data_IF_376487039548
#
_entry.id   IF_376487039548
#
_cell.length_a   1.000
_cell.length_b   1.000
_cell.length_c   1.000
_cell.angle_alpha   90.00
_cell.angle_beta   90.00
_cell.angle_gamma   90.00
#
_symmetry.space_group_name_H-M   'P 1'
#
loop_
_entity.id
_entity.type
_entity.pdbx_description
1 polymer ?
#
# COMPACT_ATOMS: atom_id res chain seq x y z
N UNK A 1 -23.02 -5.19 -53.19
CA UNK A 1 -23.29 -5.97 -52.01
C UNK A 1 -22.51 -5.80 -51.36
N UNK A 2 -22.09 -4.56 -49.93
CA UNK A 2 -20.93 -5.48 -48.93
C UNK A 2 -21.48 -5.95 -48.01
N UNK A 3 -20.72 -7.04 -47.63
CA UNK A 3 -20.56 -7.80 -46.72
C UNK A 3 -19.25 -7.33 -46.00
N UNK A 4 -19.56 -6.97 -44.65
CA UNK A 4 -18.39 -6.61 -43.87
C UNK A 4 -18.80 -7.06 -42.45
N UNK A 5 -17.87 -8.37 -42.28
CA UNK A 5 -17.77 -8.99 -40.93
C UNK A 5 -17.18 -8.34 -39.85
N UNK A 6 -17.69 -7.65 -39.20
CA UNK A 6 -17.10 -6.84 -37.81
C UNK A 6 -17.05 -7.85 -36.65
N UNK A 7 -15.69 -8.93 -36.34
CA UNK A 7 -16.25 -9.83 -35.43
C UNK A 7 -16.24 -9.18 -34.11
N UNK A 8 -17.30 -9.13 -33.46
CA UNK A 8 -17.67 -8.86 -32.20
C UNK A 8 -16.72 -9.59 -30.90
N UNK A 9 -15.50 -9.01 -30.82
CA UNK A 9 -14.36 -9.92 -29.60
C UNK A 9 -15.17 -9.88 -28.72
N UNK A 10 -15.21 -11.19 -27.31
CA UNK A 10 -15.52 -11.07 -25.93
C UNK A 10 -14.90 -10.75 -24.98
N UNK A 11 -15.40 -9.56 -24.05
CA UNK A 11 -15.15 -9.36 -22.56
C UNK A 11 -13.81 -8.91 -22.36
N UNK A 12 -13.63 -7.46 -22.06
CA UNK A 12 -12.60 -6.68 -21.52
C UNK A 12 -13.02 -6.17 -20.63
N UNK A 13 -14.37 -5.95 -19.88
CA UNK A 13 -15.08 -4.78 -19.03
C UNK A 13 -14.91 -5.41 -17.59
N UNK A 14 -14.33 -6.30 -16.94
CA UNK A 14 -14.16 -6.75 -15.46
C UNK A 14 -12.47 -6.26 -15.41
N UNK A 15 -11.40 -6.37 -16.14
CA UNK A 15 -10.06 -6.20 -16.30
C UNK A 15 -10.05 -4.82 -16.15
N UNK A 16 -10.42 -3.80 -16.74
CA UNK A 16 -10.58 -2.66 -16.91
C UNK A 16 -10.85 -1.88 -15.28
N UNK A 17 -12.17 -2.22 -15.02
CA UNK A 17 -12.80 -2.01 -13.78
C UNK A 17 -11.95 -2.06 -12.53
N UNK A 18 -11.48 -3.39 -12.38
CA UNK A 18 -10.61 -3.68 -11.65
C UNK A 18 -9.12 -2.80 -11.40
N UNK A 19 -8.60 -2.39 -12.77
CA UNK A 19 -7.60 -1.59 -12.80
C UNK A 19 -7.72 -0.40 -12.24
N UNK A 20 -9.00 0.23 -12.77
CA UNK A 20 -9.24 1.63 -12.17
C UNK A 20 -9.51 1.72 -10.83
N UNK A 21 -10.05 0.83 -10.12
CA UNK A 21 -10.32 0.12 -8.54
C UNK A 21 -9.08 0.92 -7.69
N UNK A 22 -8.01 -0.05 -8.29
CA UNK A 22 -6.56 0.03 -7.90
C UNK A 22 -6.17 1.20 -7.67
N UNK A 23 -5.89 1.53 -9.49
CA UNK A 23 -5.52 2.77 -9.53
C UNK A 23 -5.85 4.05 -8.42
N UNK A 24 -7.50 3.77 -8.21
CA UNK A 24 -8.13 4.98 -6.97
C UNK A 24 -7.41 4.78 -6.06
N UNK A 25 -7.17 3.30 -5.22
CA UNK A 25 -7.17 3.03 -4.18
C UNK A 25 -5.45 3.27 -3.97
N UNK A 26 -4.57 2.99 -4.97
CA UNK A 26 -3.07 3.59 -4.49
C UNK A 26 -2.82 5.02 -4.52
N UNK A 27 -4.10 5.67 -5.10
CA UNK A 27 -3.74 7.05 -5.64
C UNK A 27 -4.16 7.84 -4.05
N UNK A 28 -5.52 6.97 -3.87
CA UNK A 28 -6.21 7.71 -2.17
C UNK A 28 -4.87 7.29 -0.65
N UNK A 29 -4.36 6.38 -0.81
CA UNK A 29 -3.98 5.79 -0.02
C UNK A 29 -2.07 6.60 -0.27
N UNK A 30 -1.72 6.71 -1.36
CA UNK A 30 -0.15 7.42 -2.04
C UNK A 30 -0.63 9.02 -0.94
N UNK A 31 -1.93 9.86 -1.07
CA UNK A 31 -2.31 10.92 -1.17
C UNK A 31 -2.23 10.73 0.44
N UNK A 32 -2.49 9.87 1.21
CA UNK A 32 -2.75 10.09 3.14
C UNK A 32 -1.18 9.44 3.56
N UNK A 33 -0.48 8.70 3.17
CA UNK A 33 1.06 8.62 2.94
C UNK A 33 2.06 9.92 3.29
N UNK A 34 1.59 10.60 1.48
CA UNK A 34 2.59 11.94 1.19
C UNK A 34 2.26 12.76 2.62
N UNK A 35 0.79 13.03 2.74
CA UNK A 35 0.58 13.50 4.15
C UNK A 35 0.98 13.14 5.39
N UNK A 36 1.28 12.14 5.40
CA UNK A 36 2.03 11.65 6.82
C UNK A 36 3.28 11.78 7.01
N UNK A 37 4.31 11.43 5.78
CA UNK A 37 5.13 11.67 5.59
C UNK A 37 5.94 13.58 5.96
N UNK A 38 4.41 14.33 5.24
CA UNK A 38 4.87 15.72 5.92
C UNK A 38 5.30 15.98 7.09
N UNK A 39 3.94 15.26 7.87
CA UNK A 39 4.30 15.54 9.34
C UNK A 39 5.48 15.03 9.86
N UNK A 40 6.17 13.94 9.33
CA UNK A 40 6.63 13.01 10.17
C UNK A 40 8.08 14.17 9.54
N UNK A 41 8.71 14.14 8.67
CA UNK A 41 9.33 15.35 8.01
C UNK A 41 9.38 16.88 9.07
N UNK A 42 8.08 17.22 8.93
CA UNK A 42 7.50 18.34 10.16
C UNK A 42 8.40 18.37 11.75
N UNK A 43 8.13 17.08 12.18
CA UNK A 43 8.52 16.28 13.28
C UNK A 43 9.91 16.38 13.69
N UNK A 44 11.15 16.18 12.21
CA UNK A 44 12.22 17.04 12.41
C UNK A 44 12.90 15.30 12.20
N UNK A 45 12.61 14.33 11.14
CA UNK A 45 13.22 12.98 10.56
C UNK A 45 14.22 13.16 9.59
N UNK A 46 14.90 11.89 9.86
CA UNK A 46 16.33 12.14 9.19
C UNK A 46 16.23 10.73 8.67
N UNK A 47 17.11 10.93 7.57
CA UNK A 47 17.49 9.71 6.64
C UNK A 47 17.89 8.75 7.27
N UNK A 48 18.79 8.89 8.42
CA UNK A 48 19.31 7.95 9.39
C UNK A 48 18.33 7.41 10.47
N UNK A 49 16.86 7.86 10.06
CA UNK A 49 15.82 6.73 11.04
C UNK A 49 15.71 5.50 11.25
N UNK A 50 15.39 5.15 11.78
CA UNK A 50 14.99 3.80 11.93
C UNK A 50 13.83 3.52 11.26
N UNK A 51 12.91 4.67 10.86
CA UNK A 51 11.67 4.38 10.74
C UNK A 51 12.17 5.00 8.99
N UNK A 52 12.31 3.77 8.01
CA UNK A 52 12.82 4.02 6.61
C UNK A 52 10.91 4.02 5.83
N UNK A 53 9.86 3.33 6.14
CA UNK A 53 8.87 3.03 5.59
C UNK A 53 7.70 3.66 6.46
N UNK A 54 6.54 4.46 5.36
CA UNK A 54 5.14 4.33 6.14
C UNK A 54 4.54 2.97 5.60
N UNK A 55 3.94 1.87 6.35
CA UNK A 55 2.82 0.95 6.00
C UNK A 55 2.21 1.48 5.64
N UNK A 56 0.80 0.86 4.48
CA UNK A 56 -0.12 0.70 4.19
C UNK A 56 -0.84 -0.65 3.48
N UNK A 57 -1.92 -0.79 3.59
CA UNK A 57 -2.80 -1.97 3.18
C UNK A 57 -3.28 -1.52 1.63
N UNK A 58 -3.68 -2.24 0.83
CA UNK A 58 -5.27 -2.28 -0.18
C UNK A 58 -5.57 -2.92 0.18
N UNK A 59 -6.81 -2.98 -0.03
CA UNK A 59 -7.77 -4.40 -0.28
C UNK A 59 -8.63 -4.51 -1.19
N UNK A 60 -8.59 -5.25 -2.34
CA UNK A 60 -9.23 -5.34 -3.37
C UNK A 60 -9.77 -6.23 -3.67
N UNK A 61 -11.39 -6.05 -3.47
CA UNK A 61 -12.16 -7.51 -3.43
C UNK A 61 -11.55 -8.39 -2.40
N UNK A 62 -11.09 -9.78 -2.66
CA UNK A 62 -10.73 -10.57 -1.72
C UNK A 62 -9.11 -10.33 -1.72
N UNK A 63 -8.31 -9.94 -1.86
CA UNK A 63 -6.81 -9.39 -1.81
C UNK A 63 -6.58 -8.48 -1.40
N UNK A 64 -5.56 -8.63 -0.53
CA UNK A 64 -4.58 -7.96 0.40
C UNK A 64 -3.24 -7.60 -0.14
N UNK A 65 -3.14 -6.63 -0.30
CA UNK A 65 -1.48 -6.11 -0.74
C UNK A 65 -1.29 -4.89 0.46
N UNK A 66 0.17 -5.27 0.38
CA UNK A 66 1.23 -4.58 1.78
C UNK A 66 1.71 -3.11 0.24
N UNK A 67 1.93 -1.94 1.12
CA UNK A 67 2.21 -1.34 0.53
C UNK A 67 3.37 -0.45 1.70
N UNK A 68 4.46 -0.05 0.91
CA UNK A 68 5.80 0.74 2.10
C UNK A 68 5.73 1.64 1.07
N UNK A 69 5.30 3.07 1.87
CA UNK A 69 5.77 4.21 1.29
C UNK A 69 7.04 4.90 2.09
N UNK A 70 8.20 4.76 0.88
CA UNK A 70 9.61 5.66 1.46
C UNK A 70 9.63 6.98 0.94
N UNK A 71 10.15 7.54 1.86
CA UNK A 71 11.00 9.16 1.81
C UNK A 71 12.07 8.83 0.80
N UNK A 72 11.71 9.47 -0.20
CA UNK A 72 13.48 9.59 -1.17
C UNK A 72 12.93 11.27 -1.61
N UNK A 73 14.56 12.09 -0.68
CA UNK A 73 14.34 13.27 -0.64
C UNK A 73 13.10 14.10 -0.57
N UNK A 74 12.41 14.78 -1.38
CA UNK A 74 11.18 15.71 -1.64
C UNK A 74 9.96 14.99 -2.39
N UNK A 75 10.19 13.89 -2.53
CA UNK A 75 8.92 12.69 -2.96
C UNK A 75 8.76 11.68 -1.63
N UNK A 76 7.52 10.99 -2.27
CA UNK A 76 7.19 9.54 -1.53
C UNK A 76 7.00 8.90 -2.64
N UNK A 77 7.79 7.55 -2.29
CA UNK A 77 7.60 6.50 -3.34
C UNK A 77 6.59 5.45 -2.71
N UNK A 78 5.53 4.57 -3.25
CA UNK A 78 5.09 3.94 -3.18
C UNK A 78 5.52 2.30 -3.58
N UNK A 79 5.75 1.67 -2.64
CA UNK A 79 6.08 0.18 -3.42
C UNK A 79 4.38 -0.64 -2.58
N UNK A 80 4.03 -0.50 -3.92
CA UNK A 80 2.54 -1.62 -3.78
C UNK A 80 1.99 -2.66 -4.21
N UNK A 81 3.23 -3.41 -4.75
CA UNK A 81 2.93 -4.71 -5.06
C UNK A 81 3.24 -5.68 -4.50
N UNK A 82 3.12 -5.56 -3.03
CA UNK A 82 3.61 -6.81 -2.14
C UNK A 82 2.15 -7.65 -2.16
N UNK A 83 1.86 -8.63 -2.44
CA UNK A 83 0.50 -9.90 -2.06
C UNK A 83 0.93 -10.48 -0.52
N UNK A 84 0.21 -9.96 0.60
CA UNK A 84 0.19 -10.73 2.05
C UNK A 84 -1.24 -11.56 1.54
N UNK A 85 -1.77 -11.93 0.90
CA UNK A 85 -2.85 -13.32 1.25
C UNK A 85 -4.41 -12.45 0.46
N UNK A 86 -4.94 -13.57 0.74
CA UNK A 86 -6.58 -13.34 -0.08
C UNK A 86 -8.07 -14.14 1.18
N UNK A 87 -8.65 -13.51 1.36
CA UNK A 87 -9.82 -13.98 1.88
C UNK A 87 -10.86 -14.86 1.08
N UNK A 88 -10.35 -14.92 -0.15
CA UNK A 88 -11.41 -15.89 -0.62
C UNK A 88 -11.34 -17.43 -0.44
N UNK A 89 -10.07 -17.99 0.12
CA UNK A 89 -9.85 -19.27 0.84
C UNK A 89 -9.44 -19.45 1.99
N UNK A 90 -9.08 -20.09 2.63
CA UNK A 90 -8.66 -20.52 4.19
C UNK A 90 -6.89 -20.39 4.63
N UNK A 91 -6.54 -20.40 3.24
CA UNK A 91 -5.08 -20.32 3.54
C UNK A 91 -4.48 -19.04 2.80
N UNK A 92 -4.81 -18.40 2.29
CA UNK A 92 -5.12 -16.95 2.18
C UNK A 92 -5.49 -16.10 3.36
N UNK A 93 -6.44 -16.50 3.79
CA UNK A 93 -6.81 -16.09 5.49
C UNK A 93 -5.49 -15.90 6.43
N UNK A 94 -5.11 -17.05 6.48
CA UNK A 94 -3.80 -17.18 7.46
C UNK A 94 -2.64 -16.49 6.75
N UNK A 95 -2.41 -16.38 5.46
CA UNK A 95 -1.13 -15.14 5.48
C UNK A 95 -1.59 -13.90 5.05
N UNK A 96 -2.91 -13.31 5.24
CA UNK A 96 -3.26 -12.06 6.04
C UNK A 96 -3.78 -11.85 7.30
N UNK A 97 -3.57 -12.90 8.16
CA UNK A 97 -3.48 -12.85 9.28
C UNK A 97 -1.49 -12.81 10.12
N UNK A 98 -1.53 -13.80 9.59
CA UNK A 98 0.18 -13.49 10.16
C UNK A 98 0.66 -12.37 9.52
N UNK A 99 0.55 -11.37 7.94
CA UNK A 99 1.10 -10.39 7.62
C UNK A 99 1.00 -9.41 8.55
N UNK A 100 0.01 -9.36 8.95
CA UNK A 100 -0.65 -8.21 9.99
C UNK A 100 -0.13 -8.74 11.01
N UNK A 101 0.10 -9.64 11.90
CA UNK A 101 1.11 -9.63 12.76
C UNK A 101 2.35 -9.71 13.26
N UNK A 102 2.65 -9.71 12.29
CA UNK A 102 4.28 -9.46 11.76
C UNK A 102 4.20 -7.75 11.53
N UNK A 103 3.37 -7.12 10.52
CA UNK A 103 3.30 -6.05 10.58
C UNK A 103 2.98 -4.73 12.12
N UNK A 104 1.86 -5.39 12.77
CA UNK A 104 1.53 -5.19 14.12
C UNK A 104 3.00 -4.87 15.11
N UNK A 105 3.59 -6.17 15.02
CA UNK A 105 5.05 -6.29 15.61
C UNK A 105 5.66 -5.68 15.43
N UNK A 106 5.94 -4.91 13.98
CA UNK A 106 7.09 -4.04 13.42
C UNK A 106 6.30 -2.82 13.95
N UNK A 107 5.30 -2.41 14.11
CA UNK A 107 4.55 -1.35 13.79
C UNK A 107 4.89 -0.93 15.97
N UNK A 108 4.91 -1.62 16.24
CA UNK A 108 5.07 -1.43 18.32
C UNK A 108 6.74 -1.55 17.86
N UNK A 109 7.69 -2.13 17.43
CA UNK A 109 8.60 -2.46 18.01
C UNK A 109 9.89 -1.91 17.41
N UNK A 110 9.70 -1.27 16.56
CA UNK A 110 10.13 -0.51 15.66
C UNK A 110 9.51 1.06 15.46
N UNK A 111 8.72 0.91 14.67
CA UNK A 111 8.28 2.40 14.32
C UNK A 111 7.82 3.26 15.64
N UNK A 112 7.24 2.85 16.46
CA UNK A 112 6.68 3.53 17.25
C UNK A 112 7.83 3.52 18.90
N UNK A 113 9.08 3.01 18.75
CA UNK A 113 10.07 3.26 19.15
C UNK A 113 11.00 4.25 19.00
N UNK A 114 11.06 4.48 17.30
CA UNK A 114 11.63 5.03 16.62
C UNK A 114 10.83 6.54 16.83
N UNK A 115 9.42 6.17 16.53
CA UNK A 115 8.89 7.83 16.71
C UNK A 115 9.21 8.50 18.41
N UNK A 116 9.19 8.03 19.26
CA UNK A 116 9.09 8.39 20.57
C UNK A 116 10.62 8.86 20.46
N UNK A 117 11.71 7.99 20.23
CA UNK A 117 13.16 8.34 20.59
C UNK A 117 13.28 9.53 19.81
N UNK A 118 13.00 9.48 18.71
CA UNK A 118 13.68 10.59 17.44
C UNK A 118 12.86 11.77 17.07
N UNK A 119 11.24 11.43 17.28
CA UNK A 119 10.61 12.34 16.82
C UNK A 119 9.49 13.26 17.98
N UNK A 120 9.37 12.39 18.73
CA UNK A 120 8.98 13.48 20.15
C UNK A 120 9.35 14.00 21.07
N UNK A 121 9.20 15.28 21.13
CA UNK A 121 10.34 16.39 21.75
C UNK A 121 9.85 15.66 22.95
N UNK A 122 10.96 15.79 24.33
CA UNK A 122 11.12 15.46 25.43
C UNK A 122 10.81 16.57 26.43
#
# INVERSE_FOLDING_TARGET
MHSGTIKEGPCDTGNKRSREEWDKATLQLGTWLSAQWRNVDDLGWKPTSAIQFLPGIIVQGHRWHFVAALRHRSQVILLSDVYIGSTADHYGVYQVVTSLQVLARWSRDVYWQAFKAELLPL
#
